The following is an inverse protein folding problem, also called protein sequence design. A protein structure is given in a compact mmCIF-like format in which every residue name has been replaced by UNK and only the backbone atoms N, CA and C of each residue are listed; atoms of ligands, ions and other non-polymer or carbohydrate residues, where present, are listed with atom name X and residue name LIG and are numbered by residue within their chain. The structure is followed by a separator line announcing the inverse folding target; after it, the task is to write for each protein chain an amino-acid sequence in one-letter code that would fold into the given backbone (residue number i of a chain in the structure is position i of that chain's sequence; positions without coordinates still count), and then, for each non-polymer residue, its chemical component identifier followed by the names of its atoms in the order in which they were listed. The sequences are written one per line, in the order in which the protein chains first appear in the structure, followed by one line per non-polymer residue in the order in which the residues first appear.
data_IF_322813193513
#
_entry.id   IF_322813193513
#
_cell.length_a   1.000
_cell.length_b   1.000
_cell.length_c   1.000
_cell.angle_alpha   90.00
_cell.angle_beta   90.00
_cell.angle_gamma   90.00
#
_symmetry.space_group_name_H-M   'P 1'
#
loop_
_entity.id
_entity.type
_entity.pdbx_description
1 polymer ?
#
# COMPACT_ATOMS: atom_id res chain seq x y z
N UNK A 1 -4.67 3.88 10.85
CA UNK A 1 -4.31 3.62 10.05
C UNK A 1 -3.08 2.45 10.16
N UNK A 2 -2.85 1.07 9.70
CA UNK A 2 -1.67 0.21 9.70
C UNK A 2 -0.85 0.37 8.26
N UNK A 3 0.24 0.20 9.49
CA UNK A 3 1.79 0.36 8.11
C UNK A 3 2.67 -0.61 8.60
N UNK A 4 3.29 -1.24 7.08
CA UNK A 4 4.17 -2.53 7.39
C UNK A 4 5.30 -1.46 6.25
N UNK A 5 6.05 -1.52 7.37
CA UNK A 5 7.82 -0.96 6.49
C UNK A 5 8.54 -1.54 6.75
N UNK A 6 8.94 -3.30 7.21
CA UNK A 6 9.88 -4.12 7.17
C UNK A 6 9.49 -5.21 6.14
N UNK A 7 10.69 -5.95 6.07
CA UNK A 7 10.38 -7.01 5.08
C UNK A 7 9.58 -8.18 6.00
N UNK A 8 9.58 -8.49 6.96
CA UNK A 8 8.81 -9.18 7.90
C UNK A 8 7.26 -8.88 8.39
N UNK A 9 7.35 -7.62 8.49
CA UNK A 9 5.72 -7.07 8.87
C UNK A 9 4.54 -7.14 7.37
N UNK A 10 5.82 -7.04 6.37
CA UNK A 10 5.40 -7.30 4.62
C UNK A 10 4.42 -8.76 4.46
N UNK A 11 5.75 -9.59 4.69
CA UNK A 11 5.35 -10.91 4.79
C UNK A 11 4.38 -11.52 5.63
N UNK A 12 4.21 -10.80 6.73
CA UNK A 12 3.55 -11.44 7.54
C UNK A 12 1.99 -11.00 7.23
N UNK A 13 1.40 -9.52 6.94
CA UNK A 13 0.87 -9.11 6.16
C UNK A 13 -0.05 -10.21 5.15
N UNK A 14 0.91 -10.58 4.29
CA UNK A 14 0.42 -11.52 3.36
C UNK A 14 -0.41 -12.92 3.55
N UNK A 15 0.17 -13.25 5.11
CA UNK A 15 -0.40 -14.53 5.50
C UNK A 15 -1.85 -14.28 6.44
N UNK A 16 -1.52 -12.79 7.25
CA UNK A 16 -2.73 -12.69 8.24
C UNK A 16 -3.50 -11.80 8.29
N UNK A 17 -3.22 -10.89 6.84
CA UNK A 17 -4.33 -9.70 6.70
C UNK A 17 -6.13 -10.61 6.84
N UNK A 18 -7.17 -10.11 7.44
CA UNK A 18 -8.28 -11.55 7.38
C UNK A 18 -9.26 -10.72 5.87
N UNK A 19 -8.73 -9.46 5.38
CA UNK A 19 -9.81 -9.50 4.32
C UNK A 19 -8.97 -9.96 3.18
N UNK A 20 -9.15 -10.92 2.62
CA UNK A 20 -9.19 -11.49 1.15
C UNK A 20 -8.69 -11.33 -0.21
N UNK A 21 -9.55 -9.86 -0.81
CA UNK A 21 -9.17 -9.26 -1.01
C UNK A 21 -7.35 -7.89 -1.06
N UNK A 22 -7.59 -7.42 -0.17
CA UNK A 22 -6.83 -6.56 0.16
C UNK A 22 -4.84 -7.56 0.76
N UNK A 23 -5.51 -8.74 0.81
CA UNK A 23 -4.01 -10.47 0.84
C UNK A 23 -4.08 -10.29 -0.19
N UNK A 24 -4.75 -10.22 -0.95
CA UNK A 24 -4.10 -10.68 -2.34
C UNK A 24 -3.40 -9.42 -2.96
N UNK A 25 -4.02 -8.68 -2.81
CA UNK A 25 -3.18 -7.21 -3.44
C UNK A 25 -1.80 -7.22 -2.90
N UNK A 26 -1.80 -7.30 -1.72
CA UNK A 26 -0.43 -7.32 -0.81
C UNK A 26 0.62 -8.25 -1.66
N UNK A 27 -0.56 -9.46 -1.86
CA UNK A 27 0.98 -10.67 -2.40
C UNK A 27 1.45 -10.36 -4.23
N UNK A 28 0.27 -9.88 -4.68
CA UNK A 28 0.04 -9.17 -6.31
C UNK A 28 1.58 -7.90 -6.18
N UNK A 29 1.64 -6.88 -5.62
CA UNK A 29 2.31 -5.93 -5.64
C UNK A 29 4.09 -6.61 -4.59
N UNK A 30 3.86 -7.35 -4.02
CA UNK A 30 4.93 -7.93 -3.03
C UNK A 30 5.90 -8.95 -4.35
N UNK A 31 4.80 -9.65 -5.22
CA UNK A 31 5.43 -9.95 -6.11
C UNK A 31 5.80 -9.05 -7.17
N UNK A 32 5.40 -7.91 -7.45
CA UNK A 32 5.94 -6.98 -8.56
C UNK A 32 7.02 -6.63 -8.30
N UNK A 33 7.12 -6.39 -6.97
CA UNK A 33 8.17 -5.67 -6.16
C UNK A 33 9.70 -6.35 -6.22
N UNK A 34 9.23 -7.61 -6.04
CA UNK A 34 10.57 -8.31 -5.55
C UNK A 34 11.63 -8.25 -6.57
N UNK A 35 13.07 -7.59 -5.91
CA UNK A 35 14.27 -7.51 -6.70
C UNK A 35 14.86 -8.77 -5.91
N UNK A 36 16.44 -9.01 -6.63
CA UNK A 36 17.08 -9.76 -6.33
C UNK A 36 18.01 -8.53 -5.88
N UNK A 37 18.40 -7.06 -5.59
CA UNK A 37 19.34 -6.56 -5.74
C UNK A 37 19.05 -5.75 -4.11
N UNK A 38 17.55 -5.94 -4.02
CA UNK A 38 17.06 -4.81 -3.14
C UNK A 38 16.41 -5.90 -2.30
N UNK A 39 16.05 -5.62 -1.32
CA UNK A 39 15.09 -5.84 0.08
C UNK A 39 13.46 -5.17 -0.19
N UNK A 40 12.51 -5.45 0.37
CA UNK A 40 11.09 -4.99 -0.01
C UNK A 40 11.09 -3.98 0.43
N UNK A 41 11.30 -3.85 2.32
CA UNK A 41 11.16 -2.27 2.79
C UNK A 41 12.14 -1.31 2.22
N UNK A 42 13.30 -1.47 1.41
CA UNK A 42 14.20 -0.54 1.25
C UNK A 42 13.52 0.06 -0.41
N UNK A 43 12.60 -0.87 -1.06
CA UNK A 43 11.55 -0.57 -2.10
C UNK A 43 10.22 0.14 -1.94
N UNK A 44 9.71 -0.06 -0.56
CA UNK A 44 8.40 0.58 -0.74
C UNK A 44 8.25 0.08 0.82
N UNK A 45 6.93 0.97 1.81
CA UNK A 45 5.88 0.31 2.57
C UNK A 45 4.38 0.27 1.88
N UNK A 46 4.29 -0.31 2.71
CA UNK A 46 2.62 -0.46 2.75
C UNK A 46 1.93 -0.31 3.53
N UNK A 47 1.04 1.18 3.26
CA UNK A 47 -0.20 1.82 4.48
C UNK A 47 -1.79 1.15 4.22
N UNK A 48 -2.20 1.19 5.35
CA UNK A 48 -3.51 0.47 4.81
C UNK A 48 -4.78 1.64 5.92
N UNK A 49 -5.54 2.06 4.53
CA UNK A 49 -6.18 3.28 5.34
C UNK A 49 -7.48 2.42 6.50
N UNK A 50 -7.44 3.38 7.62
CA UNK A 50 -8.68 2.70 8.21
C UNK A 50 -9.97 3.87 8.86
N UNK A 51 -9.66 4.89 8.56
CA UNK A 51 -10.16 6.15 8.63
C UNK A 51 -10.06 7.65 8.19
N UNK A 52 -11.01 8.28 7.85
CA UNK A 52 -10.93 9.37 6.92
C UNK A 52 -9.70 10.39 7.79
N UNK A 53 -9.38 10.46 8.72
CA UNK A 53 -8.01 11.20 9.41
C UNK A 53 -6.65 10.88 9.03
N UNK A 54 -6.61 9.90 8.53
CA UNK A 54 -5.29 8.94 8.11
C UNK A 54 -5.25 9.38 6.55
N UNK A 55 -6.18 9.49 5.55
CA UNK A 55 -6.30 10.34 4.33
C UNK A 55 -5.64 11.50 4.36
N UNK A 56 -5.66 12.15 5.50
CA UNK A 56 -5.44 13.58 5.70
C UNK A 56 -3.93 13.57 5.85
N UNK A 57 -3.32 12.57 6.39
CA UNK A 57 -1.92 12.11 6.12
C UNK A 57 -1.44 11.85 4.57
N UNK A 58 -2.09 11.30 4.08
CA UNK A 58 -1.67 11.01 2.85
C UNK A 58 -0.76 11.99 1.73
N UNK A 59 0.07 11.99 0.63
CA UNK A 59 0.66 12.59 0.00
C UNK A 59 -0.28 13.08 -0.74
N UNK A 60 -0.34 14.56 -1.35
CA UNK A 60 -1.05 15.13 -2.36
C UNK A 60 -1.50 14.60 -3.89
N UNK A 61 -0.39 14.03 -4.09
CA UNK A 61 -0.71 13.67 -5.71
C UNK A 61 0.21 12.32 -5.74
N UNK A 62 -0.48 11.31 -5.81
CA UNK A 62 0.06 9.68 -6.24
C UNK A 62 0.21 9.72 -7.31
N UNK A 63 1.26 8.77 -7.97
CA UNK A 63 1.70 8.68 -9.42
C UNK A 63 0.06 7.98 -9.79
N UNK A 64 -0.27 6.69 -9.40
CA UNK A 64 -1.08 5.78 -9.60
C UNK A 64 -1.84 5.95 -8.83
N UNK A 65 -3.09 5.73 -9.26
CA UNK A 65 -4.78 5.48 -8.44
C UNK A 65 -5.39 4.48 -9.46
N UNK A 66 -5.56 3.11 -9.11
CA UNK A 66 -6.38 1.69 -9.30
C UNK A 66 -7.55 1.27 -8.52
N UNK A 67 -8.36 1.23 -9.15
CA UNK A 67 -9.62 0.49 -8.28
C UNK A 67 -9.65 -0.87 -8.32
N UNK A 68 -10.08 -1.49 -7.22
CA UNK A 68 -10.35 -2.64 -6.92
C UNK A 68 -11.44 -3.36 -6.48
N UNK A 69 -11.84 -4.37 -6.66
CA UNK A 69 -13.16 -5.29 -5.38
C UNK A 69 -12.61 -4.45 -3.98
N UNK A 70 -13.70 -3.48 -3.46
CA UNK A 70 -13.15 -3.27 -2.05
C UNK A 70 -12.35 -2.11 -1.57
N UNK A 71 -11.45 -1.73 -2.57
CA UNK A 71 -10.01 -1.21 -2.38
C UNK A 71 -9.83 0.12 -3.33
N UNK A 72 -9.27 1.42 -3.03
CA UNK A 72 -8.86 2.05 -3.70
C UNK A 72 -7.02 1.82 -3.64
N UNK A 73 -6.36 1.40 -4.56
CA UNK A 73 -4.87 1.40 -4.36
C UNK A 73 -4.26 2.61 -4.74
N UNK A 74 -3.40 3.44 -3.99
CA UNK A 74 -2.58 4.26 -4.11
C UNK A 74 -0.84 4.48 -4.45
N UNK A 75 -0.43 4.60 -5.31
CA UNK A 75 1.26 4.48 -5.66
C UNK A 75 1.39 5.95 -5.54
N UNK A 76 3.15 5.78 -4.51
CA UNK A 76 3.36 7.82 -4.65
C UNK A 76 4.78 6.88 -4.66
N UNK A 77 5.42 7.10 -5.40
CA UNK A 77 6.84 7.22 -5.44
C UNK A 77 7.78 9.34 -4.48
N UNK A 78 8.20 8.78 -3.19
CA UNK A 78 8.60 9.76 -2.63
C UNK A 78 9.72 9.95 -2.43
N UNK A 79 11.28 9.03 -3.15
CA UNK A 79 12.53 9.13 -3.58
C UNK A 79 12.88 9.18 -4.77
N UNK A 80 13.78 9.45 -5.31
CA UNK A 80 14.38 10.01 -6.68
C UNK A 80 14.94 8.11 -6.50
N UNK A 81 15.48 7.46 -5.90
CA UNK A 81 15.84 6.02 -5.81
C UNK A 81 15.00 5.23 -5.79
N UNK A 82 13.68 5.97 -6.39
CA UNK A 82 12.87 4.41 -6.51
C UNK A 82 11.63 3.80 -5.33
N UNK A 83 12.01 4.37 -4.03
CA UNK A 83 11.45 4.02 -2.92
C UNK A 83 9.97 4.82 -2.88
N UNK A 84 8.83 4.04 -2.77
CA UNK A 84 7.72 4.14 -2.87
C UNK A 84 6.57 3.95 -1.69
N UNK A 85 5.56 4.13 -1.65
CA UNK A 85 4.69 4.15 -1.06
C UNK A 85 3.29 3.25 -1.30
N UNK A 86 3.03 2.51 -0.98
CA UNK A 86 1.81 1.48 -2.02
C UNK A 86 0.46 1.89 -0.24
N UNK A 87 -0.44 2.34 -1.16
CA UNK A 87 -1.57 2.94 0.03
C UNK A 87 -2.34 2.45 -0.32
N UNK A 88 -3.66 1.50 0.20
CA UNK A 88 -5.08 0.83 0.35
C UNK A 88 -5.77 1.29 0.79
N UNK A 89 -7.12 1.79 0.22
CA UNK A 89 -7.74 2.71 0.97
C UNK A 89 -9.37 2.29 0.86
N UNK A 90 -10.11 1.67 1.63
CA UNK A 90 -11.29 0.59 1.45
C UNK A 90 -12.48 1.94 0.83
N UNK A 91 -12.97 1.20 0.30
CA UNK A 91 -14.13 1.71 -1.06
C UNK A 91 -14.97 2.64 -0.27
N UNK A 92 -15.23 2.67 1.34
CA UNK A 92 -16.13 2.72 1.70
C UNK A 92 -15.93 4.52 2.15
N UNK A 93 -14.09 4.73 2.41
CA UNK A 93 -13.56 6.03 2.24
C UNK A 93 -13.35 6.94 1.02
N UNK A 94 -13.42 5.93 -0.33
CA UNK A 94 -12.92 6.67 -1.32
C UNK A 94 -13.55 8.10 -1.73
N UNK A 95 -14.95 8.28 -1.46
CA UNK A 95 -15.35 9.60 -1.58
C UNK A 95 -14.99 11.08 -0.85
N UNK A 96 -13.77 10.29 -0.19
CA UNK A 96 -12.91 11.59 0.66
C UNK A 96 -11.80 11.69 0.05
N UNK A 97 -11.17 10.59 -0.75
CA UNK A 97 -9.82 11.27 -1.46
C UNK A 97 -10.09 11.92 -2.10
N UNK A 98 -9.11 12.97 -2.23
CA UNK A 98 -8.58 14.54 -2.89
C UNK A 98 -8.31 14.54 -4.11
#
# INVERSE_FOLDING_TARGET
MQIYASSHAIELACKTLPDHNLRKLFIERLHQLKSDDYEIHEIVQFWVVECESDLLMLPEHPECKEEHQGWTELVYVLLDDGFGLEVFVPEHLKGQLK
#
